data_IF_866003366237
#
_entry.id   IF_866003366237
#
_cell.length_a   1.000
_cell.length_b   1.000
_cell.length_c   1.000
_cell.angle_alpha   90.00
_cell.angle_beta   90.00
_cell.angle_gamma   90.00
#
_symmetry.space_group_name_H-M   'P 1'
#
loop_
_entity.id
_entity.type
_entity.pdbx_description
1 polymer ?
#
# COMPACT_ATOMS: atom_id res chain seq x y z
N UNK A 1 -4.65 -25.44 -5.82
CA UNK A 1 -6.09 -25.38 -6.19
C UNK A 1 -5.82 -25.07 -8.10
N UNK A 2 -5.98 -25.61 -8.42
CA UNK A 2 -6.23 -25.27 -9.85
C UNK A 2 -7.14 -24.51 -10.56
N UNK A 3 -6.32 -23.39 -11.05
CA UNK A 3 -6.80 -22.15 -11.71
C UNK A 3 -8.03 -22.58 -13.74
N UNK A 4 -9.34 -22.27 -12.85
CA UNK A 4 -9.94 -22.37 -14.29
C UNK A 4 -9.46 -21.35 -15.54
N UNK A 5 -8.79 -20.44 -15.36
CA UNK A 5 -8.52 -19.42 -16.28
C UNK A 5 -7.16 -19.30 -17.00
N UNK A 6 -6.10 -20.33 -16.30
CA UNK A 6 -4.95 -20.36 -16.75
C UNK A 6 -4.35 -21.83 -16.64
N UNK A 7 -5.28 -22.63 -16.24
CA UNK A 7 -5.22 -24.14 -15.75
C UNK A 7 -3.73 -24.45 -15.15
N UNK A 8 -3.55 -23.59 -13.96
CA UNK A 8 -2.23 -23.48 -13.31
C UNK A 8 -2.45 -23.86 -11.78
N UNK A 9 -1.85 -24.70 -11.21
CA UNK A 9 -1.83 -24.51 -9.44
C UNK A 9 -1.49 -23.76 -9.18
N UNK A 10 -1.98 -22.54 -8.43
CA UNK A 10 -2.10 -21.66 -7.28
C UNK A 10 -1.70 -22.11 -5.99
N UNK A 11 -0.63 -22.45 -5.10
CA UNK A 11 -0.64 -21.97 -4.00
C UNK A 11 -0.94 -20.71 -3.51
N UNK A 12 -2.09 -20.64 -2.60
CA UNK A 12 -2.68 -19.69 -2.07
C UNK A 12 -1.57 -19.59 -0.68
N UNK A 13 -0.11 -19.62 -1.26
CA UNK A 13 0.07 -19.01 0.50
C UNK A 13 0.00 -17.48 0.65
N UNK A 14 -0.26 -17.22 2.13
CA UNK A 14 0.02 -15.88 2.80
C UNK A 14 0.82 -14.45 2.25
N UNK A 15 1.57 -15.12 1.16
CA UNK A 15 2.32 -14.08 0.54
C UNK A 15 1.54 -13.01 0.00
N UNK A 16 1.60 -11.45 0.75
CA UNK A 16 1.02 -10.90 0.19
C UNK A 16 2.18 -9.91 -0.54
N UNK A 17 1.68 -9.26 -2.02
CA UNK A 17 2.65 -8.39 -2.55
C UNK A 17 3.04 -7.07 -1.62
N UNK A 18 4.10 -7.04 -1.11
CA UNK A 18 5.06 -5.55 -0.70
C UNK A 18 6.08 -5.10 -0.74
N UNK A 19 6.13 -3.72 -0.97
CA UNK A 19 7.18 -2.71 -1.55
C UNK A 19 8.00 -2.95 -0.20
N UNK A 20 9.22 -2.87 -0.24
CA UNK A 20 10.67 -2.19 0.72
C UNK A 20 10.49 -0.49 1.11
N UNK A 21 10.23 -0.03 -0.31
CA UNK A 21 10.15 1.89 0.22
C UNK A 21 9.67 1.81 -1.00
N UNK A 22 9.07 3.59 -0.69
CA UNK A 22 8.91 3.93 -1.31
C UNK A 22 9.59 4.13 -2.96
N UNK A 23 9.02 4.38 -3.89
CA UNK A 23 9.96 4.29 -5.55
C UNK A 23 10.60 5.08 -5.42
N UNK A 24 9.95 6.76 -5.03
CA UNK A 24 10.98 7.96 -4.72
C UNK A 24 12.08 7.76 -3.91
N UNK A 25 12.60 6.75 -2.93
CA UNK A 25 13.72 6.34 -2.14
C UNK A 25 14.41 5.02 -2.99
N UNK A 26 13.54 3.91 -3.12
CA UNK A 26 14.11 3.22 -4.09
C UNK A 26 14.87 3.21 -5.17
N UNK A 27 14.91 4.62 -5.98
CA UNK A 27 15.59 5.19 -7.48
C UNK A 27 16.93 5.44 -7.15
N UNK A 28 16.77 5.89 -5.55
CA UNK A 28 18.24 6.70 -5.03
C UNK A 28 18.90 5.75 -5.63
N UNK A 29 20.62 6.07 -5.10
CA UNK A 29 21.46 5.30 -4.82
C UNK A 29 21.67 5.05 -3.12
N UNK A 30 22.50 4.32 -2.84
CA UNK A 30 22.30 3.98 -1.51
C UNK A 30 23.53 4.99 -0.96
N UNK A 31 24.38 5.75 -1.16
CA UNK A 31 25.05 7.37 -0.64
C UNK A 31 24.03 8.26 -0.63
N UNK A 32 23.36 8.63 -1.71
CA UNK A 32 21.76 9.64 -1.76
C UNK A 32 20.93 8.85 -0.43
N UNK A 33 20.75 8.00 -0.29
CA UNK A 33 19.55 7.48 0.23
C UNK A 33 20.20 8.24 1.83
N UNK A 34 21.43 7.09 2.41
CA UNK A 34 22.19 7.08 3.64
C UNK A 34 22.00 8.81 4.07
N UNK A 35 22.08 9.55 3.01
CA UNK A 35 22.76 10.75 2.98
C UNK A 35 21.04 12.47 3.50
N UNK A 36 20.24 11.50 2.28
CA UNK A 36 18.49 12.18 2.90
C UNK A 36 17.94 11.36 2.56
N UNK A 37 17.56 10.27 3.31
CA UNK A 37 16.41 9.69 3.65
C UNK A 37 16.43 9.46 5.03
N UNK A 38 15.27 8.85 5.17
CA UNK A 38 15.08 8.95 7.44
C UNK A 38 14.35 7.88 6.89
N UNK A 39 14.46 6.84 7.42
CA UNK A 39 13.41 5.89 7.49
C UNK A 39 13.49 4.76 8.57
N UNK A 40 12.62 3.84 8.78
CA UNK A 40 12.27 2.89 9.28
C UNK A 40 11.39 1.57 8.66
N UNK A 41 10.93 1.14 9.82
CA UNK A 41 9.57 -0.12 8.90
C UNK A 41 8.68 0.16 8.14
N UNK A 42 8.22 1.78 8.89
CA UNK A 42 6.30 2.30 8.82
C UNK A 42 6.51 3.47 8.05
N UNK A 43 8.01 4.41 8.11
CA UNK A 43 7.94 5.88 8.29
C UNK A 43 8.94 6.17 7.09
N UNK A 44 9.03 7.12 5.99
CA UNK A 44 9.92 6.94 5.61
C UNK A 44 9.99 8.78 5.16
N UNK A 45 11.05 9.58 5.17
CA UNK A 45 11.19 11.22 5.21
C UNK A 45 12.70 11.11 4.24
N UNK A 46 12.05 12.18 3.09
CA UNK A 46 13.06 12.76 2.18
C UNK A 46 13.28 13.78 2.49
N UNK A 47 14.25 14.13 2.32
CA UNK A 47 15.15 15.79 2.67
C UNK A 47 14.28 16.53 3.67
N UNK A 48 13.48 16.26 4.46
CA UNK A 48 12.27 16.95 5.36
C UNK A 48 11.49 17.15 4.72
N UNK A 49 10.80 16.95 3.59
CA UNK A 49 10.09 17.99 2.61
C UNK A 49 9.12 16.71 1.92
N UNK A 50 8.96 15.49 2.36
CA UNK A 50 9.08 14.43 1.38
C UNK A 50 8.68 13.27 2.44
N UNK A 51 6.73 13.35 2.47
CA UNK A 51 6.61 12.24 4.21
C UNK A 51 5.72 11.06 3.54
N UNK A 52 6.29 9.89 3.75
CA UNK A 52 5.35 8.71 3.10
C UNK A 52 5.19 7.68 4.75
N UNK A 53 4.19 7.01 4.33
CA UNK A 53 3.76 6.29 5.66
C UNK A 53 3.57 4.71 4.52
N UNK A 54 3.70 3.83 5.33
CA UNK A 54 4.04 2.55 5.22
C UNK A 54 2.25 1.82 5.29
N UNK A 55 1.04 1.74 4.22
CA UNK A 55 -0.41 1.08 4.29
C UNK A 55 -0.50 0.09 3.63
N UNK A 56 -1.21 -0.53 3.52
CA UNK A 56 -2.21 -2.06 3.12
C UNK A 56 -3.13 -1.13 2.06
N UNK A 57 -3.24 -1.74 0.99
CA UNK A 57 -4.07 -1.37 -0.15
C UNK A 57 -4.83 -2.96 0.17
N UNK A 58 -6.57 -3.23 0.88
CA UNK A 58 -6.57 -4.12 0.74
C UNK A 58 -8.07 -4.73 -0.41
N UNK A 59 -7.81 -5.60 -0.75
CA UNK A 59 -8.79 -6.21 -2.62
C UNK A 59 -9.57 -7.56 -1.99
N UNK A 60 -10.91 -6.79 -1.99
CA UNK A 60 -11.69 -7.97 -1.69
C UNK A 60 -11.66 -9.27 -2.30
N UNK A 61 -11.47 -10.73 -2.00
CA UNK A 61 -11.35 -11.52 -2.90
C UNK A 61 -12.51 -12.78 -2.75
N UNK A 62 -13.20 -13.08 -4.12
CA UNK A 62 -14.11 -13.55 -4.32
C UNK A 62 -13.76 -15.01 -3.14
N UNK A 63 -14.74 -15.52 -2.97
CA UNK A 63 -15.07 -16.42 -1.72
C UNK A 63 -14.05 -16.45 -0.86
N UNK A 64 -13.80 -15.45 -0.30
CA UNK A 64 -12.78 -15.31 0.53
C UNK A 64 -13.12 -14.31 1.95
N UNK A 65 -13.61 -14.53 2.80
CA UNK A 65 -13.92 -13.58 4.15
C UNK A 65 -12.83 -12.55 4.35
N UNK A 66 -11.12 -12.72 4.11
CA UNK A 66 -9.96 -12.03 4.96
C UNK A 66 -9.71 -11.48 3.01
N UNK A 67 -9.63 -9.56 2.97
CA UNK A 67 -8.92 -9.52 1.40
C UNK A 67 -7.43 -9.91 1.75
N UNK A 68 -7.18 -9.79 0.55
CA UNK A 68 -5.56 -9.83 0.34
C UNK A 68 -4.81 -8.50 0.17
N UNK A 69 -4.01 -7.79 1.16
CA UNK A 69 -3.60 -6.62 1.44
C UNK A 69 -2.09 -6.47 0.55
N UNK A 70 -2.15 -5.60 -0.46
CA UNK A 70 -0.85 -5.40 -1.21
C UNK A 70 -0.21 -4.21 -0.02
N UNK A 71 1.07 -4.49 0.70
CA UNK A 71 1.68 -3.30 1.27
C UNK A 71 2.61 -2.72 0.48
N UNK A 72 2.03 -1.35 0.66
CA UNK A 72 2.42 -0.52 -0.53
C UNK A 72 2.85 1.31 0.46
N UNK A 73 3.72 1.98 0.07
CA UNK A 73 3.99 3.33 0.55
C UNK A 73 3.12 4.07 -0.14
N UNK A 74 2.38 5.07 0.68
CA UNK A 74 1.90 6.96 0.56
C UNK A 74 2.38 7.44 0.70
N UNK A 75 2.28 8.80 -0.19
CA UNK A 75 2.75 10.11 0.26
C UNK A 75 1.63 10.71 0.66
N UNK A 76 1.74 11.77 1.94
CA UNK A 76 1.15 12.17 2.46
C UNK A 76 1.93 13.99 3.16
N UNK A 77 0.62 15.15 3.34
CA UNK A 77 1.69 16.20 3.70
C UNK A 77 2.45 16.29 4.46
N UNK A 78 3.11 17.05 5.28
CA UNK A 78 3.49 17.19 6.43
C UNK A 78 2.76 17.13 7.38
N UNK A 79 1.69 18.19 7.38
CA UNK A 79 0.79 18.06 8.41
C UNK A 79 -0.31 16.81 8.82
N UNK A 80 -0.21 15.85 7.94
CA UNK A 80 -1.03 15.01 8.04
C UNK A 80 -0.07 13.76 8.77
N UNK A 81 1.38 13.64 8.10
CA UNK A 81 2.22 12.97 8.99
C UNK A 81 2.56 13.66 10.47
N UNK A 82 2.57 14.50 10.26
CA UNK A 82 2.81 15.09 12.05
C UNK A 82 1.46 14.65 12.82
N UNK A 83 0.61 15.17 12.45
CA UNK A 83 -0.52 14.16 12.94
C UNK A 83 -0.64 12.70 13.10
N UNK A 84 -0.50 11.97 11.84
CA UNK A 84 -0.17 10.48 12.62
C UNK A 84 0.78 9.75 13.13
N UNK A 85 2.19 11.17 13.24
CA UNK A 85 3.27 10.81 14.22
C UNK A 85 2.49 11.12 16.24
N UNK A 86 1.68 12.08 15.62
CA UNK A 86 1.21 12.41 17.08
C UNK A 86 0.02 10.99 17.52
N UNK A 87 -0.23 10.38 16.98
CA UNK A 87 -1.41 9.35 17.12
C UNK A 87 -0.18 8.16 17.17
N UNK A 88 0.42 7.86 17.08
CA UNK A 88 0.95 6.89 16.93
C UNK A 88 1.18 5.48 17.61
N UNK A 89 0.89 5.90 18.97
CA UNK A 89 0.87 4.63 20.04
C UNK A 89 -0.34 4.99 20.90
N UNK A 90 -1.61 5.92 20.10
CA UNK A 90 -3.15 5.79 20.44
C UNK A 90 -3.93 5.05 20.05
N UNK A 91 -4.76 4.94 20.49
CA UNK A 91 -6.16 4.20 19.68
C UNK A 91 -6.96 4.96 19.46
N UNK A 92 -7.09 6.41 19.61
CA UNK A 92 -7.64 7.51 18.94
C UNK A 92 -7.61 7.67 17.32
N UNK A 93 -6.60 6.98 16.62
CA UNK A 93 -6.27 6.56 15.25
C UNK A 93 -7.74 6.28 14.72
N UNK A 94 -8.60 5.06 15.31
CA UNK A 94 -9.49 4.55 15.10
C UNK A 94 -10.91 5.72 15.01
N UNK A 95 -10.49 6.89 15.36
CA UNK A 95 -11.18 7.60 15.26
C UNK A 95 -11.02 9.30 14.16
N UNK A 96 -9.93 9.03 13.98
CA UNK A 96 -8.98 10.00 13.00
C UNK A 96 -9.53 10.11 11.78
N UNK A 97 -10.37 10.91 10.83
CA UNK A 97 -10.78 10.99 10.20
C UNK A 97 -9.49 10.81 8.57
N UNK A 98 -10.25 9.96 7.46
CA UNK A 98 -9.32 9.50 6.85
C UNK A 98 -8.39 10.72 5.86
N UNK A 99 -7.28 10.68 5.62
CA UNK A 99 -6.58 11.88 5.55
C UNK A 99 -5.84 11.63 3.58
N UNK A 100 -6.11 13.00 3.22
CA UNK A 100 -5.54 12.68 1.53
C UNK A 100 -4.24 12.22 1.31
N UNK A 101 -3.88 11.28 0.45
CA UNK A 101 -2.88 10.52 0.52
C UNK A 101 -2.60 10.12 -1.18
N UNK A 102 -1.49 10.00 -1.56
CA UNK A 102 -0.98 9.72 -2.91
C UNK A 102 -0.07 8.11 -2.73
N UNK A 103 -0.35 7.49 -4.08
CA UNK A 103 0.15 5.94 -4.07
C UNK A 103 1.47 6.44 -4.04
N UNK A 104 2.48 5.93 -3.73
CA UNK A 104 4.03 6.31 -3.70
C UNK A 104 4.73 4.82 -4.33
N UNK A 105 4.52 3.98 -4.96
CA UNK A 105 4.63 2.94 -5.92
C UNK A 105 4.07 2.67 -6.71
N UNK A 106 4.91 2.07 -8.03
CA UNK A 106 4.71 1.18 -9.31
C UNK A 106 4.02 0.11 -8.85
N UNK A 107 2.81 -0.38 -9.21
CA UNK A 107 2.35 -1.71 -9.22
C UNK A 107 2.38 -2.48 -10.67
N UNK A 108 3.47 -3.66 -10.49
CA UNK A 108 3.71 -3.90 -11.82
C UNK A 108 2.95 -4.34 -12.85
N UNK A 109 1.66 -5.18 -12.27
CA UNK A 109 -0.04 -5.74 -12.85
C UNK A 109 -0.56 -4.48 -13.01
N UNK A 110 -0.60 -3.16 -12.80
CA UNK A 110 -1.29 -2.01 -12.80
C UNK A 110 -0.57 -0.52 -12.81
N UNK A 111 -0.04 -0.71 -14.23
CA UNK A 111 0.67 0.57 -14.52
C UNK A 111 0.13 1.74 -14.51
N UNK A 112 0.57 3.39 -14.35
CA UNK A 112 0.08 3.98 -13.96
C UNK A 112 -0.70 4.55 -12.41
N UNK A 113 0.24 3.62 -11.59
CA UNK A 113 -0.58 3.31 -10.16
C UNK A 113 0.35 4.81 -9.26
N UNK A 114 1.64 4.86 -9.30
CA UNK A 114 2.22 5.97 -9.27
C UNK A 114 1.52 7.39 -8.99
N UNK A 115 1.38 7.93 -7.38
CA UNK A 115 0.67 9.19 -7.22
C UNK A 115 -1.18 8.95 -7.57
N UNK A 116 -1.80 8.10 -7.71
CA UNK A 116 -3.17 7.59 -7.73
C UNK A 116 -3.79 8.53 -6.75
N UNK A 117 -4.40 8.96 -6.38
CA UNK A 117 -5.02 9.61 -5.14
C UNK A 117 -5.86 8.62 -4.17
N UNK A 118 -5.79 8.97 -3.34
CA UNK A 118 -6.33 8.03 -2.14
C UNK A 118 -6.62 8.54 -0.49
N UNK A 119 -7.47 7.88 0.38
CA UNK A 119 -7.36 8.71 1.60
C UNK A 119 -6.55 6.96 2.17
N UNK A 120 -6.14 7.73 3.17
CA UNK A 120 -5.21 6.90 4.03
C UNK A 120 -6.36 7.35 5.48
N UNK A 121 -6.33 5.78 5.98
CA UNK A 121 -7.33 5.53 7.32
C UNK A 121 -6.35 5.18 8.48
N UNK A 122 -6.31 4.76 9.49
CA UNK A 122 -5.75 4.77 10.46
C UNK A 122 -6.60 3.61 11.19
N UNK A 123 -6.18 2.49 11.87
CA UNK A 123 -6.72 1.47 11.81
C UNK A 123 -6.48 1.26 13.97
N UNK A 124 -5.41 1.75 14.25
CA UNK A 124 -5.00 1.49 15.56
C UNK A 124 -3.37 1.60 15.72
N UNK A 125 -2.84 1.71 17.14
CA UNK A 125 -1.26 1.49 17.08
C UNK A 125 -0.64 0.12 16.63
N UNK A 126 -1.45 -0.82 16.77
CA UNK A 126 -0.82 -2.51 16.24
C UNK A 126 -1.19 -3.01 15.22
N UNK A 127 -1.84 -2.10 13.99
CA UNK A 127 -2.51 -2.33 12.71
C UNK A 127 -1.62 -1.35 11.92
N UNK A 128 -1.32 -1.80 10.19
CA UNK A 128 -1.01 -0.66 9.22
C UNK A 128 -2.39 0.17 8.99
N UNK A 129 -2.33 1.38 8.50
CA UNK A 129 -3.07 1.96 7.86
C UNK A 129 -3.27 1.34 6.87
N UNK A 130 -4.72 1.69 6.46
CA UNK A 130 -5.13 1.23 5.08
C UNK A 130 -5.59 2.14 3.83
N UNK A 131 -5.22 2.34 2.70
CA UNK A 131 -5.45 2.85 1.77
C UNK A 131 -6.44 2.87 0.69
N UNK A 132 -7.53 3.66 0.36
CA UNK A 132 -8.78 3.78 -0.45
C UNK A 132 -8.51 4.40 -1.28
N UNK A 133 -8.51 3.94 -2.65
CA UNK A 133 -8.08 4.66 -4.09
C UNK A 133 -9.53 5.56 -3.95
N UNK A 134 -9.16 7.02 -4.19
CA UNK A 134 -10.67 7.50 -4.91
C UNK A 134 -11.03 6.79 -6.21
N UNK A 135 -12.70 7.18 -6.34
CA UNK A 135 -13.05 6.86 -7.35
C UNK A 135 -12.44 7.22 -8.72
N UNK A 136 -12.00 6.30 -9.68
CA UNK A 136 -11.61 6.85 -11.24
C UNK A 136 -11.67 5.69 -11.75
N UNK A 137 -11.30 5.58 -12.87
CA UNK A 137 -11.01 3.88 -14.18
C UNK A 137 -9.55 2.97 -13.82
N UNK A 138 -9.07 3.47 -12.60
CA UNK A 138 -7.68 2.38 -13.00
C UNK A 138 -7.88 1.15 -12.75
N UNK A 139 -7.09 0.40 -12.88
CA UNK A 139 -7.18 -1.22 -12.27
C UNK A 139 -7.26 -1.35 -11.13
N UNK A 140 -6.59 -0.67 -10.13
CA UNK A 140 -6.40 -1.04 -8.84
C UNK A 140 -7.97 -0.43 -8.42
N UNK A 141 -8.44 0.56 -8.15
CA UNK A 141 -9.47 0.94 -8.11
C UNK A 141 -10.51 0.07 -7.95
N UNK A 142 -10.80 -0.36 -9.59
CA UNK A 142 -12.07 -1.60 -10.51
C UNK A 142 -11.66 -2.49 -9.14
N UNK A 143 -10.43 -3.09 -8.60
CA UNK A 143 -9.91 -4.41 -8.30
C UNK A 143 -10.49 -4.07 -6.68
N UNK A 144 -10.10 -3.05 -6.24
CA UNK A 144 -10.61 -2.62 -4.58
C UNK A 144 -11.71 -2.21 -4.40
N UNK A 145 -12.59 -1.86 -5.73
CA UNK A 145 -14.32 -1.79 -5.06
C UNK A 145 -15.08 -2.83 -5.80
N UNK A 146 -14.91 -4.12 -6.97
CA UNK A 146 -15.63 -4.71 -7.05
C UNK A 146 -15.02 -6.31 -6.46
N UNK A 147 -13.91 -6.50 -6.21
CA UNK A 147 -12.80 -7.51 -5.58
C UNK A 147 -12.13 -8.50 -6.43
N UNK A 148 -11.43 -9.20 -6.18
CA UNK A 148 -10.81 -10.03 -7.02
C UNK A 148 -10.97 -11.39 -7.11
N UNK A 149 -10.63 -12.01 -8.34
CA UNK A 149 -10.80 -13.58 -8.01
C UNK A 149 -9.19 -14.18 -7.44
N UNK A 150 -9.32 -15.55 -7.52
CA UNK A 150 -7.91 -15.89 -7.10
C UNK A 150 -6.59 -16.32 -8.08
N UNK A 151 -7.22 -15.99 -9.11
CA UNK A 151 -6.33 -15.59 -10.18
C UNK A 151 -5.54 -14.54 -10.20
N UNK A 152 -6.30 -13.56 -9.63
CA UNK A 152 -5.33 -12.06 -9.98
C UNK A 152 -4.90 -11.99 -8.83
N UNK A 153 -5.34 -12.43 -7.73
CA UNK A 153 -4.65 -12.85 -6.10
C UNK A 153 -3.19 -13.62 -6.57
N UNK A 154 -2.97 -14.78 -7.52
CA UNK A 154 -1.77 -15.02 -7.88
C UNK A 154 -0.78 -14.80 -8.81
N UNK A 155 -1.77 -13.76 -9.85
CA UNK A 155 -0.83 -12.85 -10.54
C UNK A 155 0.00 -11.71 -9.40
N UNK A 156 -0.27 -11.36 -8.66
CA UNK A 156 0.56 -10.50 -7.86
C UNK A 156 1.18 -11.13 -6.89
N UNK A 157 1.12 -12.62 -5.98
CA UNK A 157 1.67 -13.38 -4.95
C UNK A 157 2.99 -14.20 -6.11
N UNK A 158 3.02 -14.08 -7.58
CA UNK A 158 4.20 -13.85 -8.47
C UNK A 158 4.74 -13.13 -8.36
N UNK A 159 4.55 -12.24 -7.68
CA UNK A 159 5.57 -10.85 -8.08
C UNK A 159 6.28 -10.29 -6.94
N UNK A 160 6.35 -11.52 -5.62
CA UNK A 160 6.88 -10.85 -4.38
C UNK A 160 8.70 -11.49 -4.45
N UNK A 161 9.10 -10.51 -3.97
CA UNK A 161 10.62 -10.10 -3.72
C UNK A 161 11.15 -10.33 -3.00
#
# INVERSE_FOLDING_TARGET
>A
MICSKCGEEHPLEEMELTFRRPDAAAKMTEDERARLVRENSDLCVIEGKRFFIRAVLPLPVEGRDIPYCIGLWVEVSQAAFDRIYDLWESDEQRHEPPMPAHLANEVPTAPGSLGLEAQLRLSGPTVRPEVFLKPGTHQLYLEQSQGVDVHRIAEYTALFA
#
